data_IF_043163608614
#
_entry.id   IF_043163608614
#
_cell.length_a   1.000
_cell.length_b   1.000
_cell.length_c   1.000
_cell.angle_alpha   90.00
_cell.angle_beta   90.00
_cell.angle_gamma   90.00
#
_symmetry.space_group_name_H-M   'P 1'
#
loop_
_entity.id
_entity.type
_entity.pdbx_description
1 polymer ?
#
# COMPACT_ATOMS: atom_id res chain seq x y z
N UNK A 1 2.22 -23.07 -5.02
CA UNK A 1 3.29 -22.43 -4.33
C UNK A 1 4.01 -21.33 -5.37
N UNK A 2 3.69 -19.94 -4.97
CA UNK A 2 4.32 -18.76 -5.54
C UNK A 2 5.48 -18.72 -6.20
N UNK A 3 6.52 -19.44 -5.47
CA UNK A 3 8.27 -19.44 -5.97
C UNK A 3 8.49 -20.62 -6.56
N UNK A 4 7.84 -21.76 -6.76
CA UNK A 4 7.63 -22.97 -7.44
C UNK A 4 7.32 -21.72 -8.86
N UNK A 5 6.39 -21.73 -9.29
CA UNK A 5 5.73 -21.15 -10.44
C UNK A 5 6.58 -19.77 -10.93
N UNK A 6 7.05 -19.33 -10.04
CA UNK A 6 8.17 -17.90 -11.00
C UNK A 6 9.35 -18.63 -11.39
N UNK A 7 9.57 -20.21 -10.44
CA UNK A 7 10.82 -20.84 -10.91
C UNK A 7 10.85 -21.18 -12.47
N UNK A 8 9.60 -21.69 -12.69
CA UNK A 8 9.10 -22.16 -13.79
C UNK A 8 8.75 -20.75 -15.45
N UNK A 9 8.70 -19.78 -14.51
CA UNK A 9 7.77 -18.39 -15.44
C UNK A 9 9.41 -17.46 -15.29
N UNK A 10 10.18 -17.87 -14.96
CA UNK A 10 11.74 -17.03 -14.89
C UNK A 10 11.90 -16.48 -16.49
N UNK A 11 12.49 -15.25 -16.60
CA UNK A 11 12.65 -14.44 -15.67
C UNK A 11 11.31 -13.31 -15.48
N UNK A 12 11.00 -13.42 -14.30
CA UNK A 12 9.65 -12.89 -13.55
C UNK A 12 10.33 -12.25 -12.22
N UNK A 13 9.43 -11.15 -11.52
CA UNK A 13 8.94 -10.37 -10.53
C UNK A 13 8.48 -10.98 -9.68
N UNK A 14 8.65 -11.12 -8.31
CA UNK A 14 7.66 -11.43 -7.67
C UNK A 14 7.48 -10.13 -6.56
N UNK A 15 6.60 -9.40 -6.47
CA UNK A 15 5.81 -9.40 -5.62
C UNK A 15 4.81 -9.19 -4.40
N UNK A 16 5.62 -8.80 -3.58
CA UNK A 16 4.57 -8.94 -1.83
C UNK A 16 4.27 -8.02 -1.14
N UNK A 17 2.82 -7.78 -0.89
CA UNK A 17 2.83 -6.55 -0.34
C UNK A 17 2.84 -6.83 1.00
N UNK A 18 2.70 -5.72 1.83
CA UNK A 18 2.00 -6.05 3.33
C UNK A 18 2.87 -7.31 3.94
N UNK A 19 4.26 -6.99 3.46
CA UNK A 19 5.39 -7.97 4.74
C UNK A 19 5.36 -8.13 5.63
N UNK A 20 4.88 -6.98 6.33
CA UNK A 20 5.40 -7.15 8.28
C UNK A 20 4.09 -7.65 8.52
N UNK A 21 2.99 -8.15 8.01
CA UNK A 21 1.87 -8.77 8.16
C UNK A 21 3.06 -10.65 8.44
N UNK A 22 3.18 -10.69 7.57
CA UNK A 22 4.49 -12.25 8.23
C UNK A 22 5.81 -12.23 8.30
N UNK A 23 6.68 -10.80 8.45
CA UNK A 23 7.94 -10.52 8.31
C UNK A 23 7.98 -10.10 9.75
N UNK A 24 7.35 -9.62 11.04
CA UNK A 24 7.15 -9.21 12.51
C UNK A 24 8.53 -9.53 12.76
N UNK A 25 8.78 -8.47 14.03
CA UNK A 25 10.21 -9.14 14.52
C UNK A 25 9.69 -10.05 15.37
N UNK A 26 10.09 -11.45 15.69
CA UNK A 26 10.05 -12.46 17.23
C UNK A 26 9.86 -12.06 18.22
N UNK A 27 8.77 -11.51 18.89
CA UNK A 27 8.86 -11.09 20.41
C UNK A 27 8.65 -12.60 21.23
N UNK A 28 8.68 -11.95 22.00
CA UNK A 28 8.25 -12.85 23.34
C UNK A 28 6.72 -12.95 23.63
N UNK A 29 5.84 -12.82 22.99
CA UNK A 29 4.45 -13.19 22.88
C UNK A 29 4.16 -14.27 23.24
N UNK A 30 3.28 -14.58 24.68
CA UNK A 30 3.04 -15.78 24.73
C UNK A 30 1.72 -16.06 23.94
N UNK A 31 1.76 -16.77 23.20
CA UNK A 31 0.30 -16.56 22.58
C UNK A 31 0.18 -17.84 20.99
N UNK A 32 -0.74 -18.85 21.30
CA UNK A 32 -0.37 -19.83 20.10
C UNK A 32 -0.80 -18.98 18.42
N UNK A 33 -1.00 -17.89 17.97
CA UNK A 33 -0.88 -17.17 17.25
C UNK A 33 0.44 -16.89 16.49
N UNK A 34 1.48 -16.80 17.09
CA UNK A 34 2.76 -16.58 16.67
C UNK A 34 3.45 -17.80 16.21
N UNK A 35 2.94 -18.80 16.21
CA UNK A 35 3.51 -20.05 16.11
C UNK A 35 3.42 -20.39 14.65
N UNK A 36 2.57 -19.87 13.50
CA UNK A 36 2.05 -19.91 12.43
C UNK A 36 2.96 -18.64 11.82
N UNK A 37 2.90 -17.49 11.95
CA UNK A 37 4.01 -16.44 11.62
C UNK A 37 5.16 -16.59 11.48
N UNK A 38 5.53 -17.42 12.92
CA UNK A 38 7.45 -17.60 12.35
C UNK A 38 7.51 -18.94 11.45
N UNK A 39 6.49 -19.57 11.63
CA UNK A 39 6.94 -21.04 10.58
C UNK A 39 6.92 -20.36 9.09
N UNK A 40 5.48 -19.57 8.63
CA UNK A 40 5.33 -18.51 7.35
C UNK A 40 7.05 -18.32 7.06
N UNK A 41 7.22 -17.03 7.85
CA UNK A 41 8.36 -16.14 7.97
C UNK A 41 9.56 -16.89 7.42
N UNK A 42 9.69 -18.37 8.32
CA UNK A 42 10.67 -19.34 8.13
C UNK A 42 11.13 -19.38 6.87
N UNK A 43 9.58 -20.41 5.98
CA UNK A 43 9.31 -20.61 4.83
C UNK A 43 9.35 -19.57 3.65
N UNK A 44 9.18 -18.48 3.89
CA UNK A 44 9.78 -16.97 3.32
C UNK A 44 11.43 -17.18 3.05
N UNK A 45 11.96 -17.13 4.65
CA UNK A 45 13.45 -17.03 4.51
C UNK A 45 14.33 -18.28 3.56
N UNK A 46 13.77 -19.16 3.64
CA UNK A 46 13.69 -20.59 3.11
C UNK A 46 14.14 -20.53 1.67
N UNK A 47 12.89 -19.83 0.86
CA UNK A 47 12.58 -19.35 -0.32
C UNK A 47 13.43 -18.65 -1.09
N UNK A 48 13.84 -17.62 -0.01
CA UNK A 48 14.48 -16.30 -0.65
C UNK A 48 16.13 -16.51 -0.91
N UNK A 49 16.29 -17.65 0.10
CA UNK A 49 18.08 -18.17 0.04
C UNK A 49 18.06 -19.55 -0.90
N UNK A 50 16.95 -19.94 -1.43
CA UNK A 50 17.10 -20.99 -2.61
C UNK A 50 16.60 -20.11 -3.83
N UNK A 51 16.97 -19.04 -3.90
CA UNK A 51 16.93 -17.76 -5.18
C UNK A 51 18.42 -17.72 -5.58
N UNK A 52 18.96 -18.21 -6.76
CA UNK A 52 20.69 -17.95 -6.88
C UNK A 52 21.09 -16.61 -7.81
N UNK A 53 21.75 -15.89 -7.63
CA UNK A 53 21.72 -14.84 -8.33
C UNK A 53 21.84 -14.71 -9.41
N UNK A 54 21.72 -15.92 -10.40
CA UNK A 54 21.34 -16.19 -11.71
C UNK A 54 19.96 -16.61 -11.94
N UNK A 55 18.96 -16.27 -11.44
CA UNK A 55 17.79 -17.33 -11.64
C UNK A 55 16.82 -16.29 -12.16
N UNK A 56 17.12 -15.30 -12.54
CA UNK A 56 16.26 -14.42 -13.08
C UNK A 56 14.85 -13.97 -12.49
N UNK A 57 14.81 -14.01 -10.97
CA UNK A 57 13.95 -13.65 -10.25
C UNK A 57 14.52 -12.53 -9.52
N UNK A 58 13.13 -11.22 -9.49
CA UNK A 58 13.63 -10.44 -8.49
C UNK A 58 12.62 -10.31 -7.43
N UNK A 59 12.74 -10.23 -6.42
CA UNK A 59 11.46 -9.95 -5.20
C UNK A 59 11.55 -8.50 -4.89
N UNK A 60 10.28 -8.18 -4.79
CA UNK A 60 9.89 -6.67 -4.24
C UNK A 60 9.00 -7.14 -2.78
N UNK A 61 9.35 -6.40 -1.89
CA UNK A 61 8.76 -6.41 -1.11
C UNK A 61 8.02 -4.94 -0.50
N UNK A 62 6.80 -4.89 -0.15
CA UNK A 62 6.24 -3.56 0.17
C UNK A 62 5.77 -3.33 1.60
N UNK A 63 6.19 -2.52 2.72
CA UNK A 63 6.03 -2.27 4.11
C UNK A 63 5.87 -0.57 4.24
N UNK A 64 4.27 -0.22 4.78
CA UNK A 64 4.30 0.60 5.63
C UNK A 64 4.89 1.03 7.14
N UNK A 65 5.41 -0.20 7.49
CA UNK A 65 5.78 -0.27 8.93
C UNK A 65 7.23 -1.48 8.86
N UNK A 66 8.53 -0.77 8.10
CA UNK A 66 9.82 -1.25 8.02
C UNK A 66 10.27 -1.13 9.79
N UNK A 67 10.22 -0.32 10.75
CA UNK A 67 10.45 -0.78 11.99
C UNK A 67 10.55 -2.11 12.38
N UNK A 68 9.01 -2.49 11.97
CA UNK A 68 8.68 -3.91 12.94
C UNK A 68 9.11 -5.27 12.15
N UNK A 69 9.85 -4.71 11.11
CA UNK A 69 10.19 -6.27 10.13
C UNK A 69 11.13 -6.92 11.21
N UNK A 70 11.12 -8.03 11.17
CA UNK A 70 12.46 -9.00 11.39
C UNK A 70 13.86 -9.00 10.76
N UNK A 71 14.76 -8.48 11.28
CA UNK A 71 16.21 -8.52 10.89
C UNK A 71 16.49 -9.39 9.81
N UNK A 72 16.25 -10.53 10.23
CA UNK A 72 16.74 -11.68 9.12
C UNK A 72 16.50 -11.47 7.71
N UNK A 73 15.16 -10.18 7.45
CA UNK A 73 14.74 -10.11 6.31
C UNK A 73 15.74 -9.52 5.49
N UNK A 74 16.62 -8.71 6.42
CA UNK A 74 17.28 -7.16 5.90
C UNK A 74 18.57 -7.79 5.66
N UNK A 75 18.92 -8.75 6.07
CA UNK A 75 20.13 -9.62 5.65
C UNK A 75 20.71 -9.81 4.10
N UNK A 76 21.83 -9.40 3.81
CA UNK A 76 22.73 -9.75 2.57
C UNK A 76 22.16 -11.05 2.11
N UNK A 77 21.75 -10.98 0.56
CA UNK A 77 20.96 -11.70 0.04
C UNK A 77 19.65 -12.06 -0.42
N UNK A 78 18.83 -11.29 1.25
CA UNK A 78 17.24 -11.36 0.94
C UNK A 78 17.07 -10.05 0.83
N UNK A 79 16.89 -9.20 1.50
CA UNK A 79 15.96 -7.94 1.08
C UNK A 79 17.11 -6.82 1.73
N UNK A 80 17.88 -6.83 1.13
CA UNK A 80 19.43 -5.79 1.18
C UNK A 80 19.15 -4.43 0.24
N UNK A 81 18.38 -3.96 -0.55
CA UNK A 81 18.18 -2.80 -0.82
C UNK A 81 16.84 -2.12 0.04
N UNK A 82 17.00 -1.24 0.07
CA UNK A 82 15.91 -0.21 0.93
C UNK A 82 15.84 1.21 -0.22
N UNK A 83 14.15 1.15 -0.49
CA UNK A 83 13.58 2.17 -1.13
C UNK A 83 12.68 2.66 -0.36
N UNK A 84 13.21 3.86 0.06
CA UNK A 84 11.64 5.01 0.77
C UNK A 84 10.92 5.34 -0.46
N UNK A 85 9.48 5.22 0.06
CA UNK A 85 8.72 6.10 -0.59
C UNK A 85 8.06 6.83 0.23
N UNK A 86 8.56 8.21 -0.20
CA UNK A 86 7.98 9.05 0.41
C UNK A 86 6.55 9.65 -0.22
N UNK A 87 5.92 10.60 1.14
CA UNK A 87 4.23 10.62 0.73
C UNK A 87 4.64 11.96 -0.32
N UNK A 88 3.32 12.14 -0.98
CA UNK A 88 3.47 13.00 -2.12
C UNK A 88 3.56 14.39 -1.81
N UNK A 89 4.32 15.20 -2.93
CA UNK A 89 3.81 16.00 -2.26
C UNK A 89 2.62 17.28 -2.69
N UNK A 90 2.72 18.70 -2.78
CA UNK A 90 1.27 19.50 -3.48
C UNK A 90 0.97 18.62 -5.17
N UNK A 91 1.97 19.24 -5.69
CA UNK A 91 2.23 18.48 -7.20
C UNK A 91 1.66 17.07 -7.21
N UNK A 92 2.70 16.28 -6.43
CA UNK A 92 2.65 14.81 -6.50
C UNK A 92 0.60 14.39 -6.41
N UNK A 93 0.39 15.14 -5.40
CA UNK A 93 -0.85 14.57 -4.97
C UNK A 93 -1.92 15.02 -6.05
N UNK A 94 -2.13 16.35 -6.58
CA UNK A 94 -2.47 16.65 -8.17
C UNK A 94 -2.79 15.68 -9.21
N UNK A 95 -1.78 15.35 -9.13
CA UNK A 95 -1.32 14.33 -10.24
C UNK A 95 -2.19 12.83 -10.37
N UNK A 96 -1.92 12.83 -8.73
CA UNK A 96 -2.81 11.34 -8.14
C UNK A 96 -4.06 11.29 -8.24
N UNK A 97 -4.53 12.56 -7.93
CA UNK A 97 -6.02 13.47 -8.12
C UNK A 97 -6.63 13.26 -9.10
N UNK A 98 -5.51 13.33 -10.22
CA UNK A 98 -5.87 13.40 -11.54
C UNK A 98 -5.98 12.23 -12.50
N UNK A 99 -5.12 11.05 -12.34
CA UNK A 99 -5.12 9.92 -12.55
C UNK A 99 -6.37 9.32 -11.94
N UNK A 100 -6.79 9.38 -10.66
CA UNK A 100 -7.83 7.92 -9.96
C UNK A 100 -9.38 9.16 -10.44
N UNK A 101 -9.06 10.48 -11.23
CA UNK A 101 -10.44 11.28 -11.96
C UNK A 101 -11.14 10.34 -13.13
N UNK A 102 -9.57 10.35 -13.92
CA UNK A 102 -10.15 9.86 -15.76
C UNK A 102 -11.32 8.80 -15.81
N UNK A 103 -11.34 7.67 -14.91
CA UNK A 103 -12.77 6.95 -14.85
C UNK A 103 -13.79 6.86 -14.13
N UNK A 104 -13.78 8.50 -13.69
CA UNK A 104 -15.33 8.52 -13.15
C UNK A 104 -15.45 10.32 -13.55
N UNK A 105 -16.55 9.87 -13.62
CA UNK A 105 -17.60 11.43 -13.70
C UNK A 105 -17.70 12.34 -13.15
N UNK A 106 -16.26 13.25 -13.17
CA UNK A 106 -15.91 14.92 -12.35
C UNK A 106 -16.49 16.19 -13.06
N UNK A 107 -16.92 16.32 -12.74
CA UNK A 107 -17.44 17.89 -13.04
C UNK A 107 -16.23 18.55 -12.83
N UNK A 108 -16.10 19.35 -14.19
CA UNK A 108 -15.35 20.85 -14.78
C UNK A 108 -15.05 21.59 -13.45
N UNK A 109 -15.98 21.96 -12.68
CA UNK A 109 -15.93 22.86 -11.80
C UNK A 109 -15.34 22.12 -10.96
N UNK A 110 -15.01 21.12 -10.48
CA UNK A 110 -13.82 20.76 -9.58
C UNK A 110 -12.64 21.20 -9.41
N UNK A 111 -11.53 21.70 -8.78
CA UNK A 111 -10.70 22.00 -9.08
C UNK A 111 -9.42 21.09 -7.90
N UNK A 112 -9.14 20.28 -8.76
CA UNK A 112 -8.08 19.33 -8.25
C UNK A 112 -6.84 20.15 -7.09
N UNK A 113 -6.42 21.21 -7.74
CA UNK A 113 -5.08 21.57 -7.18
C UNK A 113 -6.02 22.17 -5.79
N UNK A 114 -7.08 22.29 -5.64
CA UNK A 114 -7.49 22.89 -4.41
C UNK A 114 -7.46 21.71 -3.42
N UNK A 115 -8.43 20.71 -3.85
CA UNK A 115 -8.02 19.19 -2.76
C UNK A 115 -7.09 18.69 -2.92
N UNK A 116 -5.52 19.20 -3.80
CA UNK A 116 -4.48 18.63 -3.22
C UNK A 116 -3.72 19.49 -1.94
N UNK A 117 -4.40 20.67 -1.72
CA UNK A 117 -3.87 21.15 -0.74
C UNK A 117 -4.80 21.19 0.78
N UNK A 118 -5.93 19.98 0.62
CA UNK A 118 -6.92 19.80 1.35
C UNK A 118 -6.01 18.33 2.02
N UNK A 119 -5.32 17.82 1.18
CA UNK A 119 -5.01 16.49 1.33
C UNK A 119 -3.43 15.95 1.59
N UNK A 120 -3.02 17.61 2.49
CA UNK A 120 -1.37 17.18 3.47
C UNK A 120 -1.61 16.14 3.91
N UNK A 121 -0.02 15.25 3.70
CA UNK A 121 -0.23 14.17 4.20
C UNK A 121 -0.48 12.85 4.08
N UNK A 122 -1.63 12.71 3.06
CA UNK A 122 -2.14 11.43 2.35
C UNK A 122 -1.34 10.45 1.23
N UNK A 123 -1.19 9.67 1.41
CA UNK A 123 -0.26 8.82 0.61
C UNK A 123 -1.44 8.33 -0.98
N UNK A 124 -0.70 7.98 -1.78
CA UNK A 124 -1.03 7.56 -2.90
C UNK A 124 -2.83 6.52 -3.00
N UNK A 125 -2.22 5.56 -1.99
CA UNK A 125 -3.93 5.03 -1.63
C UNK A 125 -4.70 5.80 -0.86
N UNK A 126 -4.28 6.46 0.15
CA UNK A 126 -5.64 7.54 0.67
C UNK A 126 -6.62 8.52 -0.32
N UNK A 127 -5.58 8.82 -1.11
CA UNK A 127 -6.13 9.90 -2.66
C UNK A 127 -6.97 8.76 -3.66
N UNK A 128 -6.68 7.84 -3.83
CA UNK A 128 -7.44 6.92 -4.20
C UNK A 128 -8.53 6.38 -3.52
N UNK A 129 -9.16 6.29 -2.40
CA UNK A 129 -10.00 6.10 -1.34
C UNK A 129 -10.80 7.40 -1.62
N UNK A 130 -10.57 8.51 -1.40
CA UNK A 130 -10.48 9.62 -0.91
C UNK A 130 -11.39 10.16 -2.50
N UNK A 131 -11.33 9.90 -3.88
CA UNK A 131 -11.65 9.43 -5.08
C UNK A 131 -13.11 8.20 -5.30
N UNK A 132 -12.56 6.89 -4.96
CA UNK A 132 -13.66 6.25 -4.91
C UNK A 132 -14.81 6.54 -3.88
N UNK A 133 -14.55 6.86 -2.91
CA UNK A 133 -15.69 7.74 -1.43
C UNK A 133 -16.53 8.53 -2.22
N UNK A 134 -15.55 9.59 -3.18
CA UNK A 134 -16.56 10.54 -3.72
C UNK A 134 -17.54 10.25 -5.13
N UNK A 135 -16.89 9.27 -5.60
CA UNK A 135 -17.91 8.51 -6.72
C UNK A 135 -19.46 7.52 -5.70
N UNK A 136 -18.86 7.30 -4.63
CA UNK A 136 -20.14 6.26 -3.77
C UNK A 136 -21.03 7.37 -3.37
N UNK A 137 -20.78 9.00 -2.38
CA UNK A 137 -21.43 9.74 -2.14
C UNK A 137 -22.29 10.48 -3.73
N UNK A 138 -21.88 10.45 -4.70
CA UNK A 138 -21.71 10.94 -5.77
C UNK A 138 -23.34 9.98 -6.38
N UNK A 139 -22.96 8.32 -6.19
CA UNK A 139 -23.92 7.78 -6.73
C UNK A 139 -25.50 7.85 -5.64
N UNK A 140 -25.17 7.87 -4.26
CA UNK A 140 -26.23 7.99 -2.98
C UNK A 140 -26.91 8.55 -3.43
N UNK A 141 -26.29 9.78 -3.94
CA UNK A 141 -27.14 11.32 -4.01
C UNK A 141 -28.16 11.21 -5.21
N UNK A 142 -27.60 10.49 -6.34
CA UNK A 142 -28.30 10.12 -7.83
C UNK A 142 -27.64 11.63 -8.59
N UNK A 143 -26.52 11.95 -8.36
CA UNK A 143 -25.99 12.97 -8.99
C UNK A 143 -25.20 12.91 -10.38
N UNK A 144 -25.29 13.14 -11.35
CA UNK A 144 -24.38 12.75 -12.51
C UNK A 144 -22.63 12.84 -12.42
N UNK A 145 -22.56 13.85 -11.70
CA UNK A 145 -21.31 14.20 -11.99
C UNK A 145 -21.08 14.59 -10.37
N UNK A 146 -19.70 14.46 -10.36
CA UNK A 146 -18.82 14.05 -8.34
C UNK A 146 -18.33 15.72 -8.94
N UNK A 147 -19.11 16.38 -7.78
CA UNK A 147 -19.00 17.92 -7.38
C UNK A 147 -18.05 17.82 -5.95
N UNK A 148 -17.63 18.92 -5.37
CA UNK A 148 -16.84 19.60 -4.32
C UNK A 148 -17.92 18.80 -3.01
N UNK A 149 -19.10 19.03 -2.99
CA UNK A 149 -19.77 18.32 -1.88
C UNK A 149 -19.72 16.94 -1.58
N UNK A 150 -19.71 15.77 -2.94
CA UNK A 150 -19.14 14.63 -2.66
C UNK A 150 -17.79 14.35 -1.89
N UNK A 151 -16.77 15.46 -2.48
CA UNK A 151 -15.34 15.37 -2.12
C UNK A 151 -15.32 15.68 -0.56
N UNK A 152 -15.55 16.75 -0.46
CA UNK A 152 -15.74 17.09 1.33
C UNK A 152 -16.65 16.47 2.13
N UNK A 153 -17.74 15.97 1.89
CA UNK A 153 -17.83 14.93 2.39
C UNK A 153 -17.19 12.98 2.57
N UNK A 154 -16.55 12.75 1.60
CA UNK A 154 -15.76 11.92 1.47
C UNK A 154 -14.37 12.10 1.61
N UNK A 155 -14.20 13.49 2.44
CA UNK A 155 -12.73 13.38 3.02
C UNK A 155 -12.90 13.74 4.18
N UNK A 156 -14.07 13.65 5.16
CA UNK A 156 -14.67 13.83 6.33
C UNK A 156 -14.54 12.48 6.49
N UNK A 157 -15.21 11.55 5.89
CA UNK A 157 -14.89 10.26 5.89
C UNK A 157 -13.35 9.48 5.99
N UNK A 158 -12.51 9.29 5.24
CA UNK A 158 -11.57 9.12 5.37
C UNK A 158 -10.48 9.93 6.14
N UNK A 159 -11.03 10.97 6.49
CA UNK A 159 -10.24 11.87 8.01
C UNK A 159 -10.28 11.30 9.21
N UNK A 160 -11.88 10.74 9.30
CA UNK A 160 -11.91 9.79 10.38
C UNK A 160 -11.31 8.48 10.46
N UNK A 161 -11.38 7.33 9.33
CA UNK A 161 -11.11 6.59 8.84
C UNK A 161 -9.65 6.50 9.73
N UNK A 162 -8.46 6.90 9.12
CA UNK A 162 -7.33 7.31 9.26
C UNK A 162 -7.08 7.57 10.44
N UNK A 163 -8.10 8.90 11.63
CA UNK A 163 -7.45 8.85 12.69
C UNK A 163 -8.03 7.98 13.68
N UNK A 164 -9.08 7.00 13.52
CA UNK A 164 -9.28 5.66 14.10
C UNK A 164 -8.02 4.56 13.98
N UNK A 165 -7.77 4.61 12.84
CA UNK A 165 -6.40 3.67 12.57
C UNK A 165 -4.79 3.89 13.51
N UNK A 166 -4.48 5.33 13.75
CA UNK A 166 -3.38 5.68 14.37
C UNK A 166 -3.85 5.38 15.81
N UNK A 167 -5.16 5.04 16.42
CA UNK A 167 -5.35 5.03 18.26
C UNK A 167 -5.57 3.45 18.50
N UNK A 168 -5.44 2.55 17.35
CA UNK A 168 -5.49 1.24 17.51
C UNK A 168 -4.04 0.53 17.27
#
# INVERSE_FOLDING_TARGET
DLFEKAKEKSPCIIFIDEIDSIGRQRGSGIGGGNDEREQTLNQLLTELDGFVDNSGIIVIAATNRPDILDSALLRPGRFDRKIEVMLPDLDGRKKILSVHSLSKPLSRKVDLGFWATRTVGFSGADLANLMNESAIHCARDKSKLINDVHIENALDKVTLGLRTSLIS
#
